data_IF_617416039843
#
_entry.id   IF_617416039843
#
_cell.length_a   1.000
_cell.length_b   1.000
_cell.length_c   1.000
_cell.angle_alpha   90.00
_cell.angle_beta   90.00
_cell.angle_gamma   90.00
#
_symmetry.space_group_name_H-M   'P 1'
#
loop_
_entity.id
_entity.type
_entity.pdbx_description
1 polymer ?
#
# COMPACT_ATOMS: atom_id res chain seq x y z
N UNK A 1 -10.98 -23.33 3.64
CA UNK A 1 -11.28 -22.77 4.85
C UNK A 1 -11.31 -21.78 4.47
N UNK A 2 -12.52 -20.77 4.71
CA UNK A 2 -12.74 -19.02 4.28
C UNK A 2 -11.85 -18.38 5.10
N UNK A 3 -10.95 -17.99 5.00
CA UNK A 3 -9.88 -17.03 5.41
C UNK A 3 -10.42 -15.50 5.55
N UNK A 4 -11.25 -15.18 6.55
CA UNK A 4 -12.11 -13.85 6.71
C UNK A 4 -10.81 -12.76 6.53
N UNK A 5 -11.41 -11.56 5.05
CA UNK A 5 -9.88 -10.17 5.15
C UNK A 5 -9.83 -10.19 6.99
N UNK A 6 -8.85 -9.72 7.41
CA UNK A 6 -8.44 -8.98 8.10
C UNK A 6 -9.09 -7.55 7.97
N UNK A 7 -9.52 -6.70 9.34
CA UNK A 7 -9.95 -5.49 9.43
C UNK A 7 -9.37 -4.93 10.66
N UNK A 8 -8.79 -3.73 10.61
CA UNK A 8 -8.10 -3.11 11.63
C UNK A 8 -8.77 -1.39 11.57
N UNK A 9 -8.96 -0.70 12.52
CA UNK A 9 -9.02 0.27 12.55
C UNK A 9 -8.11 1.00 13.64
N UNK A 10 -8.34 2.28 13.34
CA UNK A 10 -6.91 3.44 13.64
C UNK A 10 -7.51 4.66 13.78
N UNK A 11 -6.98 5.42 14.70
CA UNK A 11 -7.14 6.90 14.85
C UNK A 11 -6.18 7.72 15.46
N UNK A 12 -6.00 9.09 14.74
CA UNK A 12 -5.35 9.70 15.67
C UNK A 12 -4.00 10.53 15.25
N UNK A 13 -3.78 11.23 15.58
CA UNK A 13 -2.22 11.74 15.19
C UNK A 13 -1.19 10.81 14.56
N UNK A 14 -0.74 11.22 13.20
CA UNK A 14 -0.15 10.17 12.24
C UNK A 14 0.53 8.94 12.84
N UNK A 15 1.55 9.09 13.60
CA UNK A 15 2.53 8.33 14.82
C UNK A 15 1.88 7.66 15.06
N UNK A 16 0.92 8.17 16.07
CA UNK A 16 -0.25 7.22 17.05
C UNK A 16 -0.72 6.01 16.10
N UNK A 17 -1.67 6.63 14.46
CA UNK A 17 -2.24 5.89 14.28
C UNK A 17 -1.51 4.65 13.48
N UNK A 18 -0.69 5.07 13.01
CA UNK A 18 0.73 4.31 12.32
C UNK A 18 1.41 3.25 13.34
N UNK A 19 1.79 3.62 14.59
CA UNK A 19 1.54 2.62 15.82
C UNK A 19 0.76 1.61 16.11
N UNK A 20 -0.69 2.46 16.04
CA UNK A 20 -1.74 1.23 16.33
C UNK A 20 -1.82 0.88 15.18
N UNK A 21 -1.86 0.44 14.02
CA UNK A 21 -1.92 -0.03 12.65
C UNK A 21 -0.91 -1.16 12.46
N UNK A 22 0.76 -0.73 13.07
CA UNK A 22 1.98 -1.60 12.90
C UNK A 22 1.92 -2.91 13.78
N UNK A 23 1.52 -2.14 14.74
CA UNK A 23 1.37 -3.41 16.24
C UNK A 23 -0.45 -4.22 15.98
N UNK A 24 -0.73 -3.93 15.46
CA UNK A 24 -2.36 -4.55 15.00
C UNK A 24 -2.06 -5.49 13.96
N UNK A 25 -1.29 -5.58 12.77
CA UNK A 25 -0.75 -6.35 11.74
C UNK A 25 0.34 -6.31 11.48
N UNK A 26 1.30 -6.91 12.88
CA UNK A 26 2.68 -6.65 12.90
C UNK A 26 2.92 -8.32 12.03
N UNK A 27 2.09 -9.55 12.22
CA UNK A 27 2.30 -10.62 11.72
C UNK A 27 2.10 -10.50 9.81
N UNK A 28 1.18 -9.71 9.48
CA UNK A 28 0.95 -9.24 8.16
C UNK A 28 2.22 -8.48 7.18
N UNK A 29 2.56 -7.64 8.10
CA UNK A 29 3.44 -6.65 7.80
C UNK A 29 4.92 -7.28 7.93
N UNK A 30 5.43 -8.31 8.51
CA UNK A 30 6.25 -8.93 8.80
C UNK A 30 6.43 -10.05 7.41
N UNK A 31 5.39 -10.76 7.19
CA UNK A 31 5.15 -11.64 6.34
C UNK A 31 5.06 -11.01 4.94
N UNK A 32 4.92 -9.42 4.91
CA UNK A 32 4.87 -8.69 3.50
C UNK A 32 6.35 -8.65 3.35
N UNK A 33 7.17 -8.34 3.90
CA UNK A 33 8.75 -7.97 3.81
C UNK A 33 9.12 -9.11 3.73
N UNK A 34 8.95 -10.21 4.40
CA UNK A 34 9.70 -11.60 3.33
C UNK A 34 9.65 -11.92 2.26
N UNK A 35 8.21 -11.91 1.65
CA UNK A 35 7.86 -12.05 0.49
C UNK A 35 8.71 -10.64 -0.36
N UNK A 36 8.78 -9.81 0.12
CA UNK A 36 9.25 -8.72 -0.65
C UNK A 36 10.75 -9.11 -1.15
N UNK A 37 11.73 -9.06 0.32
CA UNK A 37 12.70 -10.08 0.33
C UNK A 37 13.12 -11.16 -0.93
N UNK A 38 12.18 -11.87 -0.67
CA UNK A 38 12.30 -13.12 -1.74
C UNK A 38 11.63 -12.84 -3.03
N UNK A 39 11.22 -11.82 -3.57
CA UNK A 39 10.93 -11.52 -4.59
C UNK A 39 12.10 -10.47 -5.05
N UNK A 40 12.54 -9.53 -4.46
CA UNK A 40 13.87 -8.96 -4.94
C UNK A 40 14.77 -9.21 -5.45
N UNK A 41 15.29 -10.80 -4.53
CA UNK A 41 16.60 -11.11 -4.97
C UNK A 41 16.24 -11.93 -5.95
N UNK A 42 15.09 -12.72 -5.98
CA UNK A 42 14.75 -13.87 -6.86
C UNK A 42 14.82 -12.76 -8.70
N UNK A 43 13.93 -11.77 -8.94
CA UNK A 43 13.15 -11.06 -9.69
C UNK A 43 14.31 -10.44 -9.91
N UNK A 44 14.84 -9.30 -9.59
CA UNK A 44 15.26 -8.28 -9.75
C UNK A 44 17.28 -8.29 -9.15
N UNK A 45 17.58 -9.58 -8.82
CA UNK A 45 18.64 -9.44 -7.95
C UNK A 45 19.01 -8.91 -7.10
N UNK A 46 18.61 -8.01 -6.38
CA UNK A 46 18.55 -6.80 -5.44
C UNK A 46 18.55 -7.97 -4.00
N UNK A 47 19.19 -7.86 -3.37
CA UNK A 47 19.67 -7.94 -1.52
C UNK A 47 18.63 -7.09 -1.18
N UNK A 48 18.41 -7.54 0.05
CA UNK A 48 17.76 -6.65 0.87
C UNK A 48 18.33 -5.49 1.69
N UNK A 49 19.37 -6.04 1.86
CA UNK A 49 20.18 -4.43 2.16
C UNK A 49 20.18 -3.52 1.59
N UNK A 50 20.57 -3.87 -0.18
CA UNK A 50 20.55 -2.94 -0.79
C UNK A 50 19.33 -2.09 -1.32
N UNK A 51 18.04 -2.96 -1.07
CA UNK A 51 16.71 -2.22 -0.75
C UNK A 51 16.49 -1.32 -0.21
N UNK A 52 17.14 -1.36 1.00
CA UNK A 52 16.78 -0.46 2.56
C UNK A 52 17.49 0.56 2.24
N UNK A 53 19.19 0.23 1.81
CA UNK A 53 19.82 2.04 1.56
C UNK A 53 19.57 2.67 0.57
N UNK A 54 18.67 1.96 -0.50
CA UNK A 54 18.23 2.97 -1.23
C UNK A 54 16.89 3.36 -0.69
N UNK A 55 15.61 3.12 -0.61
CA UNK A 55 14.69 3.78 0.51
C UNK A 55 15.09 4.09 1.62
N UNK A 56 15.89 4.05 2.15
CA UNK A 56 16.58 5.25 3.22
C UNK A 56 17.07 6.58 2.11
N UNK A 57 17.84 6.64 1.09
CA UNK A 57 17.69 7.89 0.26
C UNK A 57 16.54 8.77 -0.23
N UNK A 58 15.42 7.86 0.01
CA UNK A 58 13.67 8.31 -0.31
C UNK A 58 13.40 9.19 1.02
N UNK A 59 13.61 8.51 2.39
CA UNK A 59 13.08 9.09 3.42
C UNK A 59 12.71 11.03 3.54
N UNK A 60 13.99 11.50 3.15
CA UNK A 60 13.76 13.01 2.99
C UNK A 60 12.99 13.66 2.09
N UNK A 61 13.07 13.21 0.99
CA UNK A 61 12.31 13.43 0.07
C UNK A 61 10.64 12.87 0.13
N UNK A 62 10.30 11.96 1.11
CA UNK A 62 9.01 11.72 1.83
C UNK A 62 8.49 12.82 2.75
N UNK A 63 9.46 13.04 3.74
CA UNK A 63 9.28 14.10 4.68
C UNK A 63 9.23 15.13 4.28
N UNK A 64 10.16 15.67 3.09
CA UNK A 64 9.90 17.11 2.37
C UNK A 64 8.31 17.05 1.94
N UNK A 65 7.69 16.24 0.95
CA UNK A 65 6.43 16.08 0.15
C UNK A 65 5.37 16.23 0.97
N UNK A 66 5.33 15.34 1.98
CA UNK A 66 4.55 15.08 3.28
C UNK A 66 5.04 14.39 4.52
N UNK A 67 4.99 15.35 5.66
CA UNK A 67 5.81 15.02 6.92
C UNK A 67 4.55 13.96 7.98
N UNK A 68 3.61 14.17 7.35
CA UNK A 68 2.51 13.73 7.79
C UNK A 68 2.38 11.74 7.76
N UNK A 69 2.54 11.98 6.31
CA UNK A 69 2.96 10.55 6.01
C UNK A 69 4.30 9.64 6.24
N UNK A 70 5.18 10.29 6.54
CA UNK A 70 6.41 10.07 6.94
C UNK A 70 6.01 9.80 8.69
N UNK A 71 5.47 10.38 9.24
CA UNK A 71 5.58 10.33 10.60
C UNK A 71 4.71 8.51 10.91
N UNK A 72 4.02 8.70 10.04
CA UNK A 72 2.39 7.62 9.94
C UNK A 72 3.58 6.08 9.51
N UNK A 73 4.14 6.51 8.52
CA UNK A 73 5.22 5.37 8.35
C UNK A 73 6.42 5.01 9.28
N UNK A 74 6.76 5.72 10.28
CA UNK A 74 7.71 5.80 11.31
C UNK A 74 6.86 5.33 12.47
N UNK A 75 5.66 5.58 12.48
CA UNK A 75 4.11 4.97 13.27
C UNK A 75 4.35 3.35 13.17
N UNK A 76 4.08 3.14 12.13
CA UNK A 76 4.54 1.71 11.64
C UNK A 76 5.28 0.87 11.78
N UNK A 77 6.56 1.13 11.17
CA UNK A 77 7.73 0.60 12.00
C UNK A 77 8.20 0.38 13.23
N UNK A 78 7.78 1.27 14.07
CA UNK A 78 7.61 1.36 15.50
C UNK A 78 6.72 0.54 15.64
N UNK A 79 5.25 0.36 15.67
CA UNK A 79 4.60 -0.45 15.52
C UNK A 79 4.76 -2.28 15.12
N UNK A 80 5.57 -2.38 14.09
CA UNK A 80 5.36 -3.88 13.65
C UNK A 80 6.95 -4.17 14.61
N UNK A 81 7.77 -3.54 15.28
CA UNK A 81 9.04 -3.86 15.58
C UNK A 81 9.79 -3.85 13.95
N UNK A 82 9.83 -3.45 13.06
CA UNK A 82 10.91 -3.42 12.32
C UNK A 82 11.75 -2.19 11.68
N UNK A 83 12.26 -2.15 10.73
CA UNK A 83 13.15 -0.65 10.58
C UNK A 83 12.18 0.47 9.20
N UNK A 84 13.07 1.70 9.39
CA UNK A 84 11.69 2.74 8.66
C UNK A 84 11.87 2.33 7.28
N UNK A 85 13.23 1.78 6.84
CA UNK A 85 13.72 1.78 5.83
C UNK A 85 12.50 0.28 5.05
N UNK A 86 12.52 -0.54 5.64
CA UNK A 86 11.49 -1.75 5.46
C UNK A 86 10.00 -0.88 5.23
N UNK A 87 9.79 -0.53 5.59
CA UNK A 87 8.15 0.33 5.81
C UNK A 87 8.05 1.39 4.30
N UNK A 88 9.19 2.09 4.16
CA UNK A 88 9.39 2.84 3.11
C UNK A 88 9.23 2.02 2.03
N UNK A 89 10.35 0.90 1.83
CA UNK A 89 10.42 -0.15 0.68
C UNK A 89 9.32 -0.57 0.14
N UNK A 90 8.30 -1.15 1.20
CA UNK A 90 6.81 -1.49 0.68
C UNK A 90 6.24 -0.78 0.52
N UNK A 91 6.17 0.50 0.98
CA UNK A 91 5.70 2.00 0.15
C UNK A 91 5.86 2.18 -1.03
N UNK A 92 7.43 2.03 -1.28
CA UNK A 92 7.99 2.90 -3.07
C UNK A 92 8.09 1.17 -3.43
N UNK A 93 7.63 0.37 -3.77
CA UNK A 93 7.82 -1.25 -4.14
C UNK A 93 7.69 -0.81 -5.42
N UNK A 94 6.88 -0.10 -6.18
CA UNK A 94 6.72 0.30 -7.15
C UNK A 94 7.93 1.22 -8.17
N UNK A 95 8.70 1.56 -7.47
CA UNK A 95 10.11 2.38 -7.51
C UNK A 95 11.18 1.34 -8.16
N UNK A 96 11.34 0.55 -7.41
CA UNK A 96 12.28 -0.86 -7.21
C UNK A 96 11.31 -1.44 -8.26
N UNK A 97 9.87 -2.11 -8.93
CA UNK A 97 9.42 -3.12 -9.35
C UNK A 97 9.18 -3.18 -10.68
N UNK A 98 9.12 -1.33 -11.14
CA UNK A 98 8.54 -1.04 -12.65
C UNK A 98 9.95 -1.56 -13.35
N UNK A 99 11.00 -1.20 -12.81
CA UNK A 99 12.33 -1.36 -13.63
C UNK A 99 12.62 -3.11 -13.99
N UNK A 100 12.25 -3.16 -13.16
CA UNK A 100 13.25 -5.52 -13.55
C UNK A 100 11.95 -6.25 -12.95
N UNK A 101 11.16 -5.95 -12.58
CA UNK A 101 9.84 -7.35 -11.76
C UNK A 101 9.01 -7.19 -12.95
N UNK A 102 8.54 -6.08 -13.63
CA UNK A 102 7.60 -5.22 -14.75
C UNK A 102 7.99 -6.23 -15.81
N UNK A 103 8.81 -6.07 -16.30
CA UNK A 103 9.67 -6.73 -17.88
C UNK A 103 8.99 -7.95 -17.80
N UNK A 104 9.02 -8.72 -17.08
CA UNK A 104 9.10 -10.12 -17.02
C UNK A 104 7.05 -10.69 -16.68
N UNK A 105 6.53 -9.17 -16.04
CA UNK A 105 5.43 -10.20 -15.43
C UNK A 105 4.75 -9.20 -15.98
N UNK A 106 3.71 -9.06 -16.96
CA UNK A 106 3.08 -8.67 -17.57
C UNK A 106 1.16 -8.54 -16.67
N UNK A 107 1.16 -7.82 -15.71
CA UNK A 107 0.19 -8.34 -14.43
C UNK A 107 -0.90 -6.84 -15.05
N UNK A 108 -2.20 -7.63 -15.17
CA UNK A 108 -3.16 -6.58 -15.72
C UNK A 108 -3.88 -6.81 -14.81
N UNK A 109 -4.53 -5.54 -13.98
CA UNK A 109 -5.20 -5.01 -13.42
C UNK A 109 -6.81 -4.39 -14.61
N UNK A 110 -7.98 -4.53 -13.52
CA UNK A 110 -9.05 -4.09 -14.72
C UNK A 110 -9.73 -3.12 -13.74
N UNK A 111 -10.33 -2.02 -13.94
CA UNK A 111 -10.94 -0.95 -13.43
C UNK A 111 -12.18 -0.73 -14.01
N UNK A 112 -13.52 -0.04 -13.60
CA UNK A 112 -14.32 -0.03 -14.28
C UNK A 112 -15.31 1.36 -13.10
N UNK A 113 -15.43 2.03 -14.27
CA UNK A 113 -16.97 3.20 -13.61
C UNK A 113 -17.91 3.26 -14.02
N UNK A 114 -18.98 2.99 -13.43
CA UNK A 114 -20.34 3.31 -13.75
C UNK A 114 -20.76 4.41 -13.49
N UNK A 115 -21.45 5.09 -14.16
CA UNK A 115 -22.03 6.74 -13.24
C UNK A 115 -23.35 6.54 -13.67
N UNK A 116 -24.08 7.63 -13.11
CA UNK A 116 -25.65 7.52 -12.87
C UNK A 116 -26.04 7.86 -14.42
N UNK A 117 -27.36 6.80 -14.80
CA UNK A 117 -28.16 6.81 -16.05
C UNK A 117 -29.52 6.64 -15.08
N UNK A 118 -30.13 7.50 -15.45
CA UNK A 118 -31.94 8.01 -14.98
C UNK A 118 -32.17 6.73 -14.85
N UNK A 119 -32.38 5.85 -16.03
CA UNK A 119 -33.29 4.30 -16.00
C UNK A 119 -32.81 3.34 -15.48
N UNK A 120 -31.44 2.92 -15.05
CA UNK A 120 -30.88 1.96 -14.72
C UNK A 120 -30.27 2.29 -13.23
N UNK A 121 -29.57 3.28 -13.23
CA UNK A 121 -28.51 2.93 -12.04
C UNK A 121 -28.46 4.71 -11.29
N UNK A 122 -29.14 5.18 -10.31
CA UNK A 122 -28.77 6.54 -9.87
C UNK A 122 -27.40 6.71 -8.91
N UNK A 123 -26.72 6.00 -8.88
CA UNK A 123 -25.12 5.79 -8.21
C UNK A 123 -24.10 5.57 -9.00
N UNK A 124 -22.75 6.21 -8.73
CA UNK A 124 -21.89 5.96 -9.41
C UNK A 124 -21.31 4.71 -8.74
N UNK A 125 -21.06 3.37 -9.72
CA UNK A 125 -20.56 2.19 -9.53
C UNK A 125 -19.14 2.19 -9.88
N UNK A 126 -18.14 2.04 -8.80
CA UNK A 126 -16.91 1.56 -8.98
C UNK A 126 -16.02 0.48 -8.33
N UNK A 127 -15.39 -0.13 -9.79
CA UNK A 127 -14.70 -1.84 -9.22
C UNK A 127 -13.95 -1.95 -10.12
N UNK A 128 -12.84 -2.81 -9.34
CA UNK A 128 -11.54 -3.16 -9.39
C UNK A 128 -11.24 -4.55 -9.05
N UNK A 129 -10.97 -5.46 -9.96
CA UNK A 129 -9.55 -6.60 -10.11
C UNK A 129 -8.49 -5.73 -9.55
N UNK A 130 -7.79 -6.74 -8.52
CA UNK A 130 -6.11 -6.07 -8.71
C UNK A 130 -5.41 -7.86 -8.28
N UNK A 131 -5.01 -7.38 -9.88
CA UNK A 131 -3.96 -9.39 -10.41
C UNK A 131 -2.64 -9.06 -10.01
N UNK A 132 -2.54 -9.83 -8.69
CA UNK A 132 -1.30 -9.22 -8.18
C UNK A 132 -0.98 -11.03 -8.20
N UNK A 133 0.70 -11.39 -7.34
CA UNK A 133 1.19 -12.43 -6.90
C UNK A 133 0.07 -12.97 -5.58
N UNK A 134 -0.33 -14.54 -5.78
CA UNK A 134 -1.43 -14.44 -5.12
C UNK A 134 -0.96 -15.10 -3.77
N UNK A 135 0.23 -15.08 -3.10
CA UNK A 135 0.98 -15.09 -2.51
C UNK A 135 0.94 -13.61 -1.31
N UNK A 136 0.66 -12.76 -1.68
CA UNK A 136 0.08 -11.17 -1.45
C UNK A 136 -1.47 -11.43 -0.66
N UNK A 137 -2.12 -12.06 -1.14
CA UNK A 137 -3.38 -12.66 -0.39
C UNK A 137 -3.60 -12.33 0.87
N UNK A 138 -2.34 -13.17 1.64
CA UNK A 138 -2.41 -13.15 3.07
C UNK A 138 -1.53 -12.43 3.69
N UNK A 139 -1.34 -10.87 2.90
CA UNK A 139 -0.61 -9.92 3.50
C UNK A 139 -1.98 -8.84 3.14
N UNK A 140 -2.44 -9.04 2.77
CA UNK A 140 -3.84 -7.87 2.73
C UNK A 140 -4.74 -7.86 3.55
N UNK A 141 -5.33 -6.77 4.19
CA UNK A 141 -6.10 -6.35 5.38
C UNK A 141 -6.87 -5.14 4.67
N UNK A 142 -8.07 -4.89 5.37
CA UNK A 142 -8.83 -3.87 5.07
C UNK A 142 -8.44 -2.91 6.59
N UNK A 143 -8.15 -1.54 5.96
CA UNK A 143 -8.05 -0.46 7.13
C UNK A 143 -8.43 0.28 7.22
N UNK A 144 -9.20 0.80 8.27
CA UNK A 144 -9.73 1.86 8.12
C UNK A 144 -9.42 2.85 8.87
N UNK A 145 -9.11 4.45 8.91
CA UNK A 145 -8.63 5.84 9.00
C UNK A 145 -9.19 6.44 9.70
N UNK A 146 -9.40 7.23 11.01
CA UNK A 146 -10.25 8.24 11.40
C UNK A 146 -9.21 9.11 11.30
N UNK A 147 -9.01 10.21 10.51
CA UNK A 147 -8.35 11.29 10.23
C UNK A 147 -8.59 12.32 11.66
N UNK A 148 -7.89 12.95 12.05
CA UNK A 148 -8.17 14.11 13.08
C UNK A 148 -8.69 15.33 11.89
N UNK A 149 -8.64 16.39 12.72
CA UNK A 149 -9.77 17.57 12.28
C UNK A 149 -10.85 17.26 11.11
N UNK A 150 -10.52 17.91 10.30
CA UNK A 150 -11.55 18.06 8.93
C UNK A 150 -11.50 17.08 7.74
N UNK A 151 -10.13 16.22 8.18
CA UNK A 151 -9.74 15.15 7.05
C UNK A 151 -10.61 14.48 7.11
N UNK A 152 -10.92 14.00 5.78
CA UNK A 152 -12.47 12.60 5.33
C UNK A 152 -11.68 11.17 6.31
N UNK A 153 -12.13 10.43 7.09
CA UNK A 153 -12.00 8.77 7.27
C UNK A 153 -11.76 8.45 5.85
N UNK A 154 -11.00 7.24 5.91
CA UNK A 154 -10.49 6.76 4.59
C UNK A 154 -10.81 4.84 5.22
N UNK A 155 -11.17 4.67 4.69
CA UNK A 155 -11.04 2.94 4.00
C UNK A 155 -10.43 2.20 3.05
N UNK A 156 -9.29 1.42 3.01
CA UNK A 156 -8.59 0.66 2.22
C UNK A 156 -8.83 -0.61 2.26
N UNK A 157 -8.44 -1.15 1.01
CA UNK A 157 -8.13 -2.61 1.25
C UNK A 157 -6.03 -2.36 0.10
N UNK A 158 -5.30 -2.80 1.36
CA UNK A 158 -3.73 -2.75 0.70
C UNK A 158 -3.62 -4.15 1.32
N UNK A 159 -1.60 -4.03 1.46
CA UNK A 159 -1.02 -4.77 1.95
C UNK A 159 -0.74 -4.23 2.88
N UNK A 160 -0.53 -5.13 3.62
CA UNK A 160 -0.29 -4.95 5.46
C UNK A 160 1.39 -4.10 5.77
N UNK A 161 1.49 -2.71 5.81
CA UNK A 161 2.65 -2.02 6.09
C UNK A 161 2.41 -0.73 4.77
N UNK A 162 1.55 -0.69 4.28
CA UNK A 162 1.47 0.31 3.46
C UNK A 162 0.65 1.12 3.47
N UNK A 163 0.79 2.64 3.54
CA UNK A 163 0.05 3.92 4.26
C UNK A 163 -1.32 4.29 3.15
N UNK A 164 -1.14 3.65 2.14
CA UNK A 164 -2.38 4.40 0.94
C UNK A 164 -2.37 2.75 -0.01
N UNK A 165 -3.98 2.53 -0.27
CA UNK A 165 -3.99 1.68 -1.59
C UNK A 165 -5.56 1.85 -1.98
N UNK A 166 -6.27 1.35 -3.16
CA UNK A 166 -7.30 1.36 -3.14
C UNK A 166 -8.43 1.17 -2.08
N UNK A 167 -9.45 1.93 -2.12
CA UNK A 167 -10.35 2.37 -1.13
C UNK A 167 -11.32 3.27 -1.44
N UNK A 168 -11.87 4.07 -0.39
CA UNK A 168 -13.02 4.99 -0.52
C UNK A 168 -12.73 5.87 0.73
N UNK A 169 -13.51 7.24 0.75
CA UNK A 169 -13.49 7.83 2.04
C UNK A 169 -14.88 8.48 2.45
N UNK A 170 -15.04 9.13 3.67
CA UNK A 170 -16.07 9.53 3.85
C UNK A 170 -16.70 10.82 3.08
N UNK A 171 -15.98 11.46 2.55
CA UNK A 171 -16.74 12.35 1.81
C UNK A 171 -17.11 11.86 0.06
N UNK A 172 -17.10 10.90 -0.06
CA UNK A 172 -17.36 9.91 -1.25
C UNK A 172 -16.76 9.40 -2.48
N UNK A 173 -15.24 10.08 -2.28
CA UNK A 173 -14.35 9.81 -3.21
C UNK A 173 -14.01 8.26 -3.09
N UNK A 174 -13.68 7.49 -4.09
CA UNK A 174 -13.29 6.19 -4.41
C UNK A 174 -12.31 6.31 -5.56
N UNK A 175 -11.69 5.15 -5.27
CA UNK A 175 -10.12 5.21 -6.04
C UNK A 175 -9.93 3.64 -6.00
N UNK A 176 -9.17 3.60 -7.79
CA UNK A 176 -9.18 2.32 -8.18
C UNK A 176 -7.23 2.93 -8.66
N UNK A 177 -6.44 1.54 -8.17
CA UNK A 177 -5.16 1.28 -8.55
C UNK A 177 -4.53 0.41 -9.86
N UNK A 178 -4.56 0.60 -11.29
CA UNK A 178 -3.60 -0.20 -12.13
C UNK A 178 -2.45 0.06 -12.32
N UNK A 179 -1.76 -0.95 -12.10
CA UNK A 179 -0.23 -0.31 -12.79
C UNK A 179 -0.50 -0.35 -14.05
N UNK A 180 0.56 0.80 -14.58
CA UNK A 180 0.70 0.96 -15.59
C UNK A 180 2.70 1.23 -16.33
N UNK A 181 2.62 0.54 -17.58
CA UNK A 181 4.27 0.85 -17.83
C UNK A 181 4.47 2.19 -19.03
N UNK A 182 5.61 2.83 -19.24
CA UNK A 182 5.71 3.40 -20.11
C UNK A 182 7.40 3.14 -20.93
N UNK A 183 7.12 3.61 -22.00
CA UNK A 183 8.48 3.05 -22.60
C UNK A 183 9.36 4.37 -22.23
N UNK A 184 9.46 5.49 -21.49
CA UNK A 184 10.24 6.13 -20.48
C UNK A 184 10.29 5.77 -19.13
N UNK A 185 9.82 4.23 -19.08
CA UNK A 185 10.35 3.51 -17.70
C UNK A 185 12.21 3.29 -17.64
N UNK A 186 12.69 3.72 -17.12
CA UNK A 186 14.47 3.71 -17.56
C UNK A 186 14.76 2.63 -16.11
N UNK A 187 15.40 1.94 -16.51
CA UNK A 187 16.23 0.80 -15.32
C UNK A 187 17.47 2.22 -15.11
#
# INVERSE_FOLDING_TARGET
MSSSTRIVYVEGAPRDRGFSYGSSAKDLIHKNIEIYRVLYRRFAGLEWDNVKAEAEGWIPIIRKYDGEIMDEIEGIAAGAECSVEEIVALNARYEFSITTLSRRNRRECTAFAVTPDSSLIDETILGQNWDFRSRFRETCLILGVRQEGEKPDVLMHLEAGTVGHKGLNSSGLRLCINALHSDRDRV
#
